data_IF_119141771513
#
_entry.id   IF_119141771513
#
_cell.length_a   1.000
_cell.length_b   1.000
_cell.length_c   1.000
_cell.angle_alpha   90.00
_cell.angle_beta   90.00
_cell.angle_gamma   90.00
#
_symmetry.space_group_name_H-M   'P 1'
#
loop_
_entity.id
_entity.type
_entity.pdbx_description
1 polymer ?
#
# COMPACT_ATOMS: atom_id res chain seq x y z
N UNK A 1 5.34 -18.27 -15.90
CA UNK A 1 6.41 -17.43 -15.14
C UNK A 1 7.37 -17.55 -15.44
N UNK A 2 8.49 -16.21 -15.82
CA UNK A 2 9.97 -16.19 -16.35
C UNK A 2 10.42 -16.38 -14.89
N UNK A 3 11.50 -16.90 -14.68
CA UNK A 3 12.71 -17.36 -13.72
C UNK A 3 12.97 -16.03 -13.03
N UNK A 4 13.10 -15.57 -12.21
CA UNK A 4 13.72 -14.21 -11.92
C UNK A 4 15.19 -14.38 -12.16
N UNK A 5 15.72 -12.96 -12.97
CA UNK A 5 16.88 -13.01 -13.62
C UNK A 5 17.84 -12.63 -12.63
N UNK A 6 19.06 -13.02 -12.53
CA UNK A 6 19.93 -12.58 -11.85
C UNK A 6 20.30 -10.96 -11.49
N UNK A 7 19.82 -10.16 -12.13
CA UNK A 7 19.80 -8.88 -11.75
C UNK A 7 18.78 -8.00 -11.41
N UNK A 8 17.47 -8.77 -10.35
CA UNK A 8 16.47 -8.64 -9.79
C UNK A 8 17.40 -8.13 -8.30
N UNK A 9 17.01 -7.30 -7.56
CA UNK A 9 17.55 -7.74 -6.47
C UNK A 9 17.32 -8.43 -5.29
N UNK A 10 16.37 -8.84 -5.25
CA UNK A 10 15.98 -9.82 -4.16
C UNK A 10 15.83 -11.42 -4.96
N UNK A 11 16.77 -12.06 -6.45
CA UNK A 11 16.81 -12.97 -6.83
C UNK A 11 17.76 -14.05 -5.84
N UNK A 12 16.59 -15.28 -5.56
CA UNK A 12 17.04 -16.47 -5.06
C UNK A 12 16.47 -16.06 -3.68
N UNK A 13 15.75 -14.98 -2.96
CA UNK A 13 15.41 -15.09 -1.62
C UNK A 13 14.05 -15.60 -1.53
N UNK A 14 13.59 -16.61 -1.01
CA UNK A 14 12.18 -17.74 -0.69
C UNK A 14 11.57 -16.91 0.44
N UNK A 15 10.18 -16.51 0.19
CA UNK A 15 9.59 -16.34 1.46
C UNK A 15 8.25 -17.37 1.71
N UNK A 16 8.33 -17.77 2.65
CA UNK A 16 6.55 -18.38 2.79
C UNK A 16 5.71 -17.27 2.93
N UNK A 17 4.92 -16.88 3.05
CA UNK A 17 3.29 -16.08 3.32
C UNK A 17 2.56 -16.97 3.70
N UNK A 18 2.06 -16.90 4.72
CA UNK A 18 0.44 -17.62 5.26
C UNK A 18 -0.44 -16.33 5.28
N UNK A 19 -1.44 -16.01 5.11
CA UNK A 19 -1.36 -13.78 5.15
C UNK A 19 -2.75 -14.67 4.78
N UNK A 20 -3.99 -12.97 5.20
CA UNK A 20 -5.07 -13.11 4.21
C UNK A 20 -5.09 -10.97 4.65
N UNK A 21 -5.95 -10.87 3.60
CA UNK A 21 -6.40 -9.12 3.40
C UNK A 21 -5.40 -8.45 2.71
N UNK A 22 -4.67 -7.48 3.35
CA UNK A 22 -4.06 -6.50 2.76
C UNK A 22 -2.63 -6.19 3.16
N UNK A 23 -2.28 -5.92 4.52
CA UNK A 23 -0.82 -5.85 4.68
C UNK A 23 0.16 -7.04 4.78
N UNK A 24 0.10 -7.83 4.92
CA UNK A 24 1.06 -8.87 4.86
C UNK A 24 0.94 -9.38 3.56
N UNK A 25 -0.23 -9.78 2.95
CA UNK A 25 -0.05 -9.68 1.21
C UNK A 25 0.52 -8.53 0.20
N UNK A 26 0.64 -7.03 0.68
CA UNK A 26 1.25 -6.01 0.06
C UNK A 26 2.85 -6.16 0.43
N UNK A 27 3.13 -6.54 2.02
CA UNK A 27 4.45 -7.07 1.98
C UNK A 27 5.20 -7.72 1.35
N UNK A 28 4.52 -9.31 1.21
CA UNK A 28 4.93 -10.15 -0.09
C UNK A 28 5.19 -9.74 -1.48
N UNK A 29 3.94 -9.13 -1.57
CA UNK A 29 3.65 -8.71 -3.48
C UNK A 29 4.95 -7.74 -3.61
N UNK A 30 5.30 -7.05 -2.95
CA UNK A 30 6.24 -5.68 -2.41
C UNK A 30 7.89 -6.48 -3.12
N UNK A 31 8.34 -7.21 -2.07
CA UNK A 31 9.22 -8.62 -2.55
C UNK A 31 9.56 -9.37 -3.40
N UNK A 32 8.22 -9.99 -4.07
CA UNK A 32 8.22 -10.77 -5.07
C UNK A 32 8.26 -9.62 -6.31
N UNK A 33 7.76 -8.40 -6.60
CA UNK A 33 8.22 -7.70 -7.49
C UNK A 33 9.46 -6.98 -7.61
N UNK A 34 9.92 -7.67 -6.33
CA UNK A 34 11.82 -7.07 -6.23
C UNK A 34 12.39 -8.39 -6.69
N UNK A 35 11.65 -9.38 -7.31
CA UNK A 35 12.01 -10.23 -7.57
C UNK A 35 12.48 -11.84 -6.26
N UNK A 36 12.20 -11.62 -5.10
CA UNK A 36 11.94 -12.46 -4.17
C UNK A 36 10.83 -13.64 -4.85
N UNK A 37 11.51 -14.68 -4.44
CA UNK A 37 10.36 -15.95 -4.64
C UNK A 37 8.86 -15.80 -3.48
N UNK A 38 8.13 -15.67 -3.93
CA UNK A 38 7.17 -15.64 -2.65
C UNK A 38 6.10 -16.83 -2.84
N UNK A 39 6.27 -17.82 -2.30
CA UNK A 39 4.86 -18.81 -2.01
C UNK A 39 3.95 -17.92 -1.09
N UNK A 40 3.19 -17.71 -1.27
CA UNK A 40 1.50 -17.64 -0.75
C UNK A 40 0.82 -19.04 -0.69
N UNK A 41 0.91 -19.67 0.69
CA UNK A 41 -0.20 -20.72 0.87
C UNK A 41 -1.34 -20.17 1.50
N UNK A 42 -2.32 -20.60 1.00
CA UNK A 42 -3.93 -20.81 1.25
C UNK A 42 -4.20 -21.86 1.69
N UNK A 43 -5.77 -21.95 2.34
CA UNK A 43 -6.35 -23.14 2.83
C UNK A 43 -6.72 -23.62 1.55
N UNK A 44 -7.50 -25.14 1.39
CA UNK A 44 -8.32 -25.51 0.45
C UNK A 44 -9.52 -24.58 -0.08
N UNK A 45 -9.70 -24.32 -1.09
CA UNK A 45 -11.01 -23.48 -1.39
C UNK A 45 -10.80 -21.95 -1.06
N UNK A 46 -9.26 -21.66 -1.01
CA UNK A 46 -8.99 -20.61 -0.57
C UNK A 46 -9.41 -19.99 0.74
N UNK A 47 -8.38 -18.77 1.10
CA UNK A 47 -8.74 -17.43 2.63
C UNK A 47 -10.24 -17.02 1.82
N UNK A 48 -10.00 -16.45 3.14
CA UNK A 48 -11.58 -15.26 2.56
C UNK A 48 -11.64 -14.30 1.83
N UNK A 49 -10.26 -13.68 1.46
CA UNK A 49 -9.92 -12.45 0.75
C UNK A 49 -10.18 -13.06 -0.90
N UNK A 50 -10.34 -14.62 -0.81
CA UNK A 50 -9.88 -14.70 -2.49
C UNK A 50 -11.72 -14.13 -3.39
N UNK A 51 -12.77 -14.05 -1.84
CA UNK A 51 -14.05 -13.91 -2.40
C UNK A 51 -14.09 -12.49 -2.44
N UNK A 52 -13.38 -11.38 -1.63
CA UNK A 52 -13.62 -9.93 -1.45
C UNK A 52 -13.45 -9.15 -2.15
N UNK A 53 -14.59 -8.45 -1.97
CA UNK A 53 -15.01 -7.39 -3.26
C UNK A 53 -14.10 -6.50 -3.04
N UNK A 54 -13.29 -5.68 -4.52
CA UNK A 54 -14.44 -5.71 -5.84
C UNK A 54 -14.15 -6.82 -6.54
N UNK A 55 -15.50 -7.74 -7.31
CA UNK A 55 -14.86 -8.61 -8.18
C UNK A 55 -15.31 -8.27 -9.88
N UNK A 56 -14.74 -9.35 -10.20
CA UNK A 56 -14.56 -9.18 -11.67
C UNK A 56 -16.29 -10.09 -11.88
N UNK A 57 -16.94 -10.13 -13.27
CA UNK A 57 -18.00 -10.43 -13.72
C UNK A 57 -18.09 -12.48 -13.58
N UNK A 58 -17.12 -13.04 -13.08
CA UNK A 58 -16.92 -14.15 -13.30
C UNK A 58 -16.84 -14.60 -12.02
N UNK A 59 -17.20 -13.56 -11.09
CA UNK A 59 -16.70 -13.42 -9.53
C UNK A 59 -14.97 -13.79 -8.84
N UNK A 60 -14.39 -13.45 -9.54
CA UNK A 60 -12.98 -13.68 -9.05
C UNK A 60 -12.55 -12.03 -8.54
N UNK A 61 -11.82 -11.76 -7.04
CA UNK A 61 -11.29 -11.08 -6.74
C UNK A 61 -10.55 -10.20 -7.27
N UNK A 62 -10.71 -8.57 -7.51
CA UNK A 62 -10.17 -7.93 -8.29
C UNK A 62 -8.68 -7.29 -6.66
N UNK A 63 -9.61 -7.18 -5.68
CA UNK A 63 -9.06 -7.26 -4.64
C UNK A 63 -7.54 -7.99 -4.66
N UNK A 64 -7.93 -9.11 -4.70
CA UNK A 64 -7.05 -10.04 -3.98
C UNK A 64 -5.70 -10.22 -5.22
N UNK A 65 -6.62 -10.55 -6.59
CA UNK A 65 -5.71 -10.52 -7.50
C UNK A 65 -4.66 -9.02 -8.05
N UNK A 66 -5.38 -7.59 -7.30
CA UNK A 66 -4.08 -6.78 -6.92
C UNK A 66 -3.11 -6.72 -6.11
N UNK A 67 -3.24 -7.45 -4.87
CA UNK A 67 -2.38 -7.66 -3.88
C UNK A 67 -1.37 -9.14 -4.21
N UNK A 68 -1.71 -10.29 -4.76
CA UNK A 68 -0.39 -10.87 -5.10
C UNK A 68 -0.53 -11.25 -6.59
N UNK A 69 -0.15 -10.02 -6.95
CA UNK A 69 0.74 -9.77 -8.48
C UNK A 69 2.65 -10.67 -7.98
N UNK A 70 2.78 -11.14 -9.19
CA UNK A 70 4.19 -11.94 -9.03
C UNK A 70 4.42 -13.17 -7.91
N UNK A 71 3.44 -13.82 -6.89
CA UNK A 71 3.53 -14.42 -6.22
C UNK A 71 3.10 -15.58 -7.28
N UNK A 72 4.05 -17.04 -6.20
CA UNK A 72 3.50 -18.48 -6.42
C UNK A 72 1.90 -18.99 -5.48
N UNK A 73 0.93 -19.63 -5.66
CA UNK A 73 0.02 -19.96 -4.42
C UNK A 73 0.10 -20.98 -4.92
N UNK A 74 -0.35 -21.52 -3.71
CA UNK A 74 -0.21 -22.96 -3.18
C UNK A 74 -1.32 -23.05 -2.72
N UNK A 75 -2.45 -24.27 -2.75
CA UNK A 75 -3.31 -24.64 -1.37
C UNK A 75 -2.84 -25.97 -0.59
N UNK A 76 -3.69 -26.11 0.75
CA UNK A 76 -2.92 -26.66 1.35
C UNK A 76 -4.14 -26.80 2.76
N UNK A 77 -4.20 -28.35 2.78
CA UNK A 77 -5.39 -28.34 4.10
C UNK A 77 -4.32 -27.78 5.84
N UNK A 78 -4.09 -26.85 5.73
CA UNK A 78 -3.69 -25.97 6.92
C UNK A 78 -4.27 -26.54 8.29
N UNK A 79 -5.50 -27.64 8.19
CA UNK A 79 -6.06 -27.83 9.46
C UNK A 79 -5.21 -29.10 9.80
N UNK A 80 -5.02 -30.48 8.66
CA UNK A 80 -4.22 -31.81 9.11
C UNK A 80 -3.34 -31.75 9.43
N UNK A 81 -2.65 -32.51 10.25
CA UNK A 81 -0.90 -32.26 10.65
C UNK A 81 -0.28 -32.53 9.29
N UNK A 82 -0.76 -33.31 8.35
CA UNK A 82 0.18 -33.39 7.22
C UNK A 82 -0.10 -32.18 6.37
N UNK A 83 -0.87 -31.27 6.37
CA UNK A 83 -0.31 -30.21 5.62
C UNK A 83 0.42 -29.05 6.68
N UNK A 84 0.16 -29.28 7.65
CA UNK A 84 0.80 -28.71 8.80
C UNK A 84 2.51 -28.66 8.74
N UNK A 85 2.87 -30.18 8.92
CA UNK A 85 4.16 -30.65 8.73
C UNK A 85 4.66 -30.21 7.04
N UNK A 86 4.08 -30.26 6.23
CA UNK A 86 4.21 -29.68 5.05
C UNK A 86 4.78 -28.40 4.71
N UNK A 87 3.95 -27.16 5.27
CA UNK A 87 4.28 -26.06 5.11
C UNK A 87 5.54 -25.69 6.06
N UNK A 88 5.56 -26.37 7.24
CA UNK A 88 6.50 -26.25 8.23
C UNK A 88 8.05 -26.60 7.41
N UNK A 89 8.01 -27.65 6.60
CA UNK A 89 9.29 -28.10 5.67
C UNK A 89 9.19 -27.22 4.74
N UNK A 90 8.23 -26.62 4.11
CA UNK A 90 8.43 -25.00 2.96
C UNK A 90 9.31 -23.82 4.07
N UNK A 91 8.82 -23.96 5.18
CA UNK A 91 9.55 -23.10 5.62
C UNK A 91 11.18 -23.35 6.15
N UNK A 92 11.26 -24.75 6.33
CA UNK A 92 12.55 -25.35 7.19
C UNK A 92 13.70 -25.41 6.15
N UNK A 93 13.10 -26.02 5.19
CA UNK A 93 13.38 -26.88 4.20
C UNK A 93 14.37 -26.58 2.68
N UNK A 94 13.55 -25.05 2.67
CA UNK A 94 13.90 -23.67 1.67
C UNK A 94 14.87 -23.78 0.87
N UNK A 95 16.31 -24.41 1.26
CA UNK A 95 18.03 -23.68 0.75
C UNK A 95 18.04 -22.51 1.60
N UNK A 96 18.90 -22.36 1.27
CA UNK A 96 19.92 -21.09 2.52
C UNK A 96 19.25 -19.63 1.96
N UNK A 97 19.09 -19.51 0.97
CA UNK A 97 18.27 -18.21 0.98
C UNK A 97 16.93 -17.82 1.42
N UNK A 98 16.03 -19.17 1.92
CA UNK A 98 14.79 -19.56 2.43
C UNK A 98 14.75 -19.45 3.66
N UNK A 99 13.97 -20.24 4.94
CA UNK A 99 13.59 -19.76 6.12
C UNK A 99 13.00 -18.57 6.34
N UNK A 100 11.84 -17.76 5.57
CA UNK A 100 11.79 -16.85 6.09
C UNK A 100 10.06 -16.98 5.92
N UNK A 101 9.68 -16.31 6.85
CA UNK A 101 8.27 -16.28 6.61
C UNK A 101 7.33 -15.20 7.44
N UNK A 102 6.55 -14.45 6.55
CA UNK A 102 5.38 -13.43 6.40
C UNK A 102 4.11 -13.85 6.80
N UNK A 103 3.61 -13.62 8.09
CA UNK A 103 2.39 -13.98 8.12
C UNK A 103 1.03 -12.90 8.76
N UNK A 104 0.10 -12.96 8.94
CA UNK A 104 -0.50 -12.85 9.39
C UNK A 104 -2.22 -13.44 10.42
N UNK A 105 -1.53 -14.68 10.36
CA UNK A 105 -2.07 -15.35 11.32
C UNK A 105 -1.76 -16.07 12.98
N UNK A 106 -2.90 -15.09 13.74
CA UNK A 106 -2.33 -15.30 15.04
C UNK A 106 -2.57 -16.70 15.64
N UNK A 107 -2.32 -17.40 16.38
CA UNK A 107 -2.56 -18.17 17.83
C UNK A 107 -2.23 -19.73 16.45
N UNK A 108 -1.30 -19.63 15.97
CA UNK A 108 -1.10 -20.87 15.31
C UNK A 108 0.26 -21.52 15.64
N UNK A 109 0.45 -21.77 16.51
CA UNK A 109 1.65 -22.56 17.53
C UNK A 109 2.63 -23.19 16.74
N UNK A 110 1.88 -23.98 15.55
CA UNK A 110 2.77 -24.57 14.31
C UNK A 110 3.74 -24.10 13.74
N UNK A 111 3.23 -22.36 13.22
CA UNK A 111 3.90 -21.80 12.51
C UNK A 111 4.46 -20.82 13.58
N UNK A 112 4.41 -20.58 14.47
CA UNK A 112 4.93 -19.66 15.41
C UNK A 112 6.83 -19.77 15.62
N UNK A 113 7.63 -18.76 15.61
CA UNK A 113 8.78 -18.53 15.31
C UNK A 113 9.19 -19.48 16.06
N UNK A 114 9.31 -19.94 17.89
CA UNK A 114 9.97 -20.99 18.69
C UNK A 114 9.58 -22.62 18.06
N UNK A 115 8.68 -22.83 17.28
CA UNK A 115 8.38 -24.00 16.82
C UNK A 115 9.12 -24.45 14.92
N UNK A 116 9.47 -23.57 14.72
CA UNK A 116 10.08 -23.24 13.51
C UNK A 116 11.32 -23.08 13.55
N UNK A 117 12.20 -22.20 14.55
CA UNK A 117 13.10 -21.73 15.14
C UNK A 117 14.18 -23.24 15.47
N UNK A 118 13.56 -24.27 16.48
CA UNK A 118 13.91 -25.56 16.53
C UNK A 118 14.48 -26.70 15.87
N UNK A 119 13.62 -26.09 14.51
CA UNK A 119 14.04 -27.57 13.18
C UNK A 119 15.19 -26.27 12.01
N UNK A 120 14.90 -24.63 12.04
CA UNK A 120 15.78 -23.61 11.35
C UNK A 120 16.11 -22.64 12.36
N UNK A 121 17.35 -22.95 12.67
CA UNK A 121 18.31 -21.56 13.82
C UNK A 121 18.45 -20.70 13.06
N UNK A 122 18.28 -20.22 12.04
CA UNK A 122 18.85 -18.67 10.98
C UNK A 122 17.21 -18.42 11.02
N UNK A 123 16.21 -18.93 11.10
CA UNK A 123 14.93 -18.52 10.74
C UNK A 123 14.82 -17.30 10.80
N UNK A 124 13.96 -16.51 9.99
CA UNK A 124 13.50 -15.14 10.24
C UNK A 124 11.90 -14.92 10.23
N UNK A 125 10.92 -14.59 10.79
CA UNK A 125 9.68 -15.03 11.48
C UNK A 125 8.84 -13.43 11.62
N UNK A 126 8.36 -13.12 10.75
CA UNK A 126 7.76 -11.86 10.83
C UNK A 126 6.08 -12.09 11.02
N UNK A 127 5.88 -11.70 12.33
CA UNK A 127 4.65 -11.57 12.31
C UNK A 127 3.80 -10.30 12.28
N UNK A 128 2.46 -10.00 11.60
CA UNK A 128 1.83 -8.99 11.47
C UNK A 128 0.62 -9.24 12.31
N UNK A 129 0.27 -7.92 13.58
CA UNK A 129 -0.78 -7.80 14.32
C UNK A 129 -1.56 -7.11 14.66
N UNK A 130 -2.41 -6.97 14.99
CA UNK A 130 -4.04 -5.73 15.21
C UNK A 130 -2.83 -4.82 16.38
N UNK A 131 -3.05 -5.37 17.18
CA UNK A 131 -2.51 -4.48 18.45
C UNK A 131 -1.15 -5.27 19.26
N UNK A 132 0.09 -4.61 19.84
CA UNK A 132 1.10 -5.15 20.70
C UNK A 132 0.46 -6.11 21.80
N UNK A 133 -0.76 -6.02 22.15
CA UNK A 133 -0.82 -7.09 23.23
C UNK A 133 -1.29 -8.47 22.55
N UNK A 134 -1.60 -8.55 20.87
CA UNK A 134 -2.12 -9.41 20.65
C UNK A 134 -3.58 -9.48 20.17
N UNK A 135 -4.17 -8.61 20.20
CA UNK A 135 -5.86 -8.44 20.11
C UNK A 135 -6.07 -8.33 18.72
N UNK A 136 -7.05 -8.31 18.26
CA UNK A 136 -7.85 -8.43 17.47
C UNK A 136 -7.86 -6.66 16.73
N UNK A 137 -7.13 -6.11 15.21
CA UNK A 137 -7.61 -5.05 15.26
C UNK A 137 -7.31 -4.63 13.41
N UNK A 138 -8.27 -3.90 12.69
CA UNK A 138 -8.17 -4.03 11.14
C UNK A 138 -8.46 -1.90 10.56
N UNK A 139 -7.95 -1.95 9.82
CA UNK A 139 -7.42 -0.48 9.22
C UNK A 139 -8.60 0.57 10.02
N UNK A 140 -9.43 0.44 9.47
CA UNK A 140 -10.67 1.33 9.99
C UNK A 140 -11.20 0.82 11.82
N UNK A 141 -10.67 0.16 12.45
CA UNK A 141 -10.80 0.31 14.24
C UNK A 141 -9.70 1.12 14.36
N UNK A 142 -8.61 1.09 13.84
CA UNK A 142 -7.13 1.56 14.50
C UNK A 142 -7.13 2.75 13.71
N UNK A 143 -7.93 3.43 12.80
CA UNK A 143 -8.14 4.60 12.48
C UNK A 143 -8.99 5.37 13.35
N UNK A 144 -10.18 4.91 13.75
CA UNK A 144 -11.11 5.42 14.47
C UNK A 144 -10.64 6.09 15.99
N UNK A 145 -9.51 4.70 16.33
CA UNK A 145 -8.64 4.97 17.48
C UNK A 145 -7.57 5.84 17.78
N UNK A 146 -7.67 6.82 16.52
CA UNK A 146 -6.37 7.23 16.11
C UNK A 146 -6.56 8.97 16.55
N UNK A 147 -7.80 9.02 16.21
CA UNK A 147 -8.47 10.58 15.85
C UNK A 147 -8.24 11.05 14.61
N UNK A 148 -8.07 11.03 13.08
CA UNK A 148 -8.03 11.20 11.97
C UNK A 148 -9.50 11.22 11.14
N UNK A 149 -10.31 10.42 11.99
CA UNK A 149 -11.61 10.67 11.34
C UNK A 149 -12.34 11.98 11.98
N UNK A 150 -12.08 12.66 12.85
CA UNK A 150 -12.32 13.64 13.58
C UNK A 150 -12.10 14.64 13.01
N UNK A 151 -10.97 14.58 12.17
CA UNK A 151 -10.01 15.52 11.55
C UNK A 151 -10.03 15.86 9.93
N UNK A 152 -10.72 14.87 9.46
CA UNK A 152 -11.20 14.17 8.03
C UNK A 152 -12.32 14.91 7.90
N UNK A 153 -12.83 15.80 6.67
CA UNK A 153 -13.94 16.11 6.09
C UNK A 153 -14.19 17.69 6.30
N UNK A 154 -15.22 18.04 5.49
CA UNK A 154 -15.52 19.63 5.80
C UNK A 154 -15.48 20.23 7.08
N UNK A 155 -14.96 22.03 6.87
CA UNK A 155 -15.30 22.52 7.76
C UNK A 155 -16.19 22.40 8.50
N UNK A 156 -16.57 22.63 10.03
CA UNK A 156 -18.36 22.70 10.65
C UNK A 156 -18.82 21.05 10.51
N UNK A 157 -18.08 20.22 9.89
CA UNK A 157 -18.65 18.96 9.94
C UNK A 157 -19.09 18.20 11.28
N UNK A 158 -19.72 17.91 12.30
CA UNK A 158 -19.17 17.18 13.23
C UNK A 158 -18.94 15.94 13.61
N UNK A 159 -19.66 14.65 12.74
CA UNK A 159 -19.41 13.34 12.81
C UNK A 159 -18.40 13.20 11.92
N UNK A 160 -17.72 12.23 12.83
CA UNK A 160 -16.13 11.39 11.86
C UNK A 160 -16.62 11.03 10.34
N UNK A 161 -15.46 11.24 9.90
CA UNK A 161 -15.01 10.42 8.35
C UNK A 161 -14.07 9.51 8.00
N UNK A 162 -14.58 8.37 7.80
CA UNK A 162 -13.67 7.62 7.46
C UNK A 162 -12.46 8.16 5.71
N UNK A 163 -11.24 7.60 5.99
CA UNK A 163 -10.98 7.55 4.72
C UNK A 163 -11.36 6.42 3.80
N UNK A 164 -11.12 6.32 2.60
CA UNK A 164 -11.65 5.27 1.55
C UNK A 164 -10.17 4.01 1.43
N UNK A 165 -8.52 4.70 1.50
CA UNK A 165 -7.65 3.87 1.52
C UNK A 165 -7.83 3.24 2.82
N UNK A 166 -7.26 1.77 2.70
CA UNK A 166 -6.85 1.14 4.18
C UNK A 166 -5.22 1.73 4.26
N UNK A 167 -4.97 2.75 4.94
CA UNK A 167 -3.66 3.22 4.67
C UNK A 167 -2.58 2.99 5.85
N UNK A 168 -2.99 2.13 6.77
CA UNK A 168 -2.59 1.61 8.04
C UNK A 168 -2.01 0.42 7.31
N UNK A 169 -2.83 -0.62 6.65
CA UNK A 169 -2.25 -1.88 6.15
C UNK A 169 -1.58 -1.62 5.29
N UNK A 170 -1.57 -0.84 4.03
CA UNK A 170 -0.60 -0.23 3.52
C UNK A 170 0.66 -0.03 3.83
N UNK A 171 0.75 1.09 5.04
CA UNK A 171 1.76 1.13 5.22
C UNK A 171 2.80 -0.08 6.05
N UNK A 172 1.74 -0.41 7.15
CA UNK A 172 2.13 -1.66 7.99
C UNK A 172 3.04 -2.69 6.66
N UNK A 173 2.04 -3.51 5.39
CA UNK A 173 2.80 -4.19 4.50
C UNK A 173 4.61 -3.36 4.20
N UNK A 174 4.25 -2.32 3.85
CA UNK A 174 5.68 -1.77 3.73
C UNK A 174 6.65 -2.01 4.89
N UNK A 175 6.05 -1.44 5.82
CA UNK A 175 7.18 -1.76 7.22
C UNK A 175 7.47 -3.35 7.31
N UNK A 176 6.61 -4.30 7.13
CA UNK A 176 7.02 -5.45 6.71
C UNK A 176 8.15 -6.21 6.07
N UNK A 177 7.94 -5.51 4.57
CA UNK A 177 9.02 -5.45 3.95
C UNK A 177 10.19 -5.16 4.15
N UNK A 178 10.21 -3.84 4.85
CA UNK A 178 11.61 -3.34 5.18
C UNK A 178 11.86 -4.08 6.07
N UNK A 179 11.12 -4.77 7.36
CA UNK A 179 11.47 -5.34 8.33
C UNK A 179 11.97 -6.83 8.16
N UNK A 180 11.37 -7.99 6.60
CA UNK A 180 12.01 -8.44 6.79
C UNK A 180 13.77 -8.23 5.57
N UNK A 181 13.83 -7.19 4.97
CA UNK A 181 14.98 -7.00 4.26
C UNK A 181 16.39 -6.57 5.38
N UNK A 182 15.74 -6.20 6.43
CA UNK A 182 16.71 -5.80 7.55
C UNK A 182 17.27 -7.03 8.23
N UNK A 183 15.94 -7.79 8.54
CA UNK A 183 16.44 -9.43 9.19
C UNK A 183 17.33 -10.06 8.64
N UNK A 184 17.05 -9.72 7.31
CA UNK A 184 18.02 -10.89 6.10
C UNK A 184 19.27 -9.92 5.91
N UNK A 185 19.29 -8.70 5.67
CA UNK A 185 20.63 -8.26 5.83
C UNK A 185 21.82 -8.35 7.12
N UNK A 186 21.19 -8.54 8.08
CA UNK A 186 21.34 -9.07 9.83
C UNK A 186 22.02 -10.67 9.60
N UNK A 187 21.12 -11.90 9.11
CA UNK A 187 21.28 -12.67 8.73
C UNK A 187 22.09 -13.12 7.92
N UNK A 188 22.55 -12.50 6.81
CA UNK A 188 23.49 -12.43 5.87
C UNK A 188 24.90 -12.24 6.79
N UNK A 189 25.43 -11.36 7.70
CA UNK A 189 26.51 -10.88 8.14
C UNK A 189 26.81 -12.06 9.28
N UNK A 190 25.60 -12.46 10.19
CA UNK A 190 25.89 -12.83 11.60
C UNK A 190 25.21 -13.87 11.49
N UNK A 191 25.07 -14.94 10.72
CA UNK A 191 24.20 -15.85 10.72
C UNK A 191 22.80 -16.14 11.68
N UNK A 192 22.57 -15.26 12.27
CA UNK A 192 21.12 -15.65 13.09
C UNK A 192 19.64 -14.95 12.61
N UNK A 193 18.95 -15.62 12.54
CA UNK A 193 17.64 -15.36 12.32
C UNK A 193 17.25 -14.54 13.10
N UNK A 194 15.74 -13.38 13.09
CA UNK A 194 14.81 -12.48 13.82
C UNK A 194 13.80 -13.57 14.14
N UNK A 195 12.63 -12.98 14.99
CA UNK A 195 11.47 -12.75 15.31
C UNK A 195 11.42 -11.11 15.49
N UNK A 196 10.17 -11.39 14.81
CA UNK A 196 9.88 -10.00 14.44
C UNK A 196 8.59 -9.57 14.60
N UNK A 197 7.60 -8.70 15.22
CA UNK A 197 6.33 -8.63 15.09
C UNK A 197 6.22 -7.17 14.81
N UNK A 198 5.01 -6.94 14.42
CA UNK A 198 4.56 -5.33 13.72
C UNK A 198 2.81 -5.12 14.35
N UNK A 199 2.76 -4.79 14.81
CA UNK A 199 1.08 -4.18 15.03
C UNK A 199 0.76 -2.99 14.60
N UNK A 200 -0.13 -3.30 13.77
CA UNK A 200 -1.31 -2.29 12.53
C UNK A 200 -1.55 -1.17 13.56
N UNK A 201 -1.77 -1.12 14.99
CA UNK A 201 -2.02 0.34 15.68
C UNK A 201 -0.51 0.75 15.99
N UNK A 202 0.40 0.21 16.04
CA UNK A 202 1.73 1.05 16.37
C UNK A 202 2.00 1.82 14.96
N UNK A 203 2.27 0.96 13.95
CA UNK A 203 2.76 1.69 12.86
C UNK A 203 1.49 3.43 12.38
N UNK A 204 0.12 3.08 12.82
CA UNK A 204 -0.69 3.95 13.01
C UNK A 204 0.12 5.17 13.73
N UNK A 205 -0.15 4.68 15.14
CA UNK A 205 0.94 5.83 16.28
C UNK A 205 1.78 6.34 16.02
N UNK A 206 3.18 5.12 15.48
CA UNK A 206 4.39 6.16 15.20
C UNK A 206 4.13 6.81 13.99
N UNK A 207 3.31 7.19 12.85
CA UNK A 207 3.09 7.94 11.76
C UNK A 207 1.95 9.20 12.48
N UNK A 208 1.31 8.83 13.24
CA UNK A 208 1.06 10.02 13.97
C UNK A 208 1.61 10.99 14.74
N UNK A 209 2.31 10.39 15.74
CA UNK A 209 3.98 10.95 16.13
C UNK A 209 5.05 11.77 15.49
N UNK A 210 5.18 10.81 14.49
CA UNK A 210 6.19 11.15 13.60
C UNK A 210 6.12 12.48 12.56
N UNK A 211 4.62 12.69 12.53
CA UNK A 211 3.95 13.97 11.86
C UNK A 211 3.74 14.83 13.01
N UNK A 212 3.62 14.87 13.96
CA UNK A 212 3.44 15.82 14.88
C UNK A 212 2.32 15.67 15.38
N UNK A 213 1.35 14.84 15.30
CA UNK A 213 0.43 15.32 15.37
C UNK A 213 -0.47 15.12 17.23
N UNK A 214 0.66 14.01 18.08
CA UNK A 214 0.50 13.74 19.24
C UNK A 214 1.12 14.66 20.09
N UNK A 215 2.60 15.74 19.57
CA UNK A 215 3.05 16.36 20.39
C UNK A 215 2.48 17.48 20.17
N UNK A 216 1.75 17.90 19.30
CA UNK A 216 0.58 19.37 19.08
C UNK A 216 -0.52 18.80 20.15
N UNK A 217 -1.11 17.84 20.53
CA UNK A 217 -2.17 17.49 21.44
C UNK A 217 -1.88 17.91 22.89
N UNK A 218 -0.76 17.20 23.02
CA UNK A 218 0.04 17.34 24.26
C UNK A 218 0.35 18.26 24.74
N UNK A 219 0.77 19.57 23.44
CA UNK A 219 1.23 20.97 24.22
C UNK A 219 -0.44 21.96 24.05
N UNK A 220 -1.52 20.70 24.16
CA UNK A 220 -2.60 21.60 24.44
C UNK A 220 -3.09 22.19 23.01
N UNK A 221 -2.28 22.40 21.86
CA UNK A 221 -3.06 22.90 20.58
C UNK A 221 -3.88 21.95 20.41
N UNK A 222 -5.20 22.25 19.31
CA UNK A 222 -6.14 21.38 18.56
C UNK A 222 -6.40 21.82 17.47
N UNK A 223 -5.77 20.87 16.44
CA UNK A 223 -5.83 20.99 15.09
C UNK A 223 -7.14 21.01 14.66
N UNK A 224 -7.78 21.95 13.65
CA UNK A 224 -9.28 22.05 13.90
C UNK A 224 -9.27 21.16 12.50
N UNK A 225 -11.00 20.84 11.59
CA UNK A 225 -11.06 19.75 10.62
C UNK A 225 -11.10 21.22 9.72
N UNK A 226 -10.36 21.15 8.82
CA UNK A 226 -10.51 21.75 7.78
C UNK A 226 -10.71 21.79 6.23
N UNK A 227 -11.66 20.59 5.88
CA UNK A 227 -11.59 20.15 4.91
C UNK A 227 -10.70 20.16 3.57
N UNK A 228 -10.83 20.83 2.66
CA UNK A 228 -9.10 20.47 1.98
C UNK A 228 -8.38 21.67 1.54
N UNK A 229 -8.62 22.41 2.70
CA UNK A 229 -6.63 23.27 3.22
C UNK A 229 -6.13 22.47 3.51
N UNK A 230 -4.63 23.11 3.54
CA UNK A 230 -3.62 22.80 3.97
C UNK A 230 -3.18 23.30 5.30
N UNK A 231 -2.57 22.33 6.19
CA UNK A 231 -2.72 22.93 7.35
C UNK A 231 -1.54 23.23 7.76
N UNK A 232 -1.24 24.96 8.27
CA UNK A 232 0.41 25.25 8.31
C UNK A 232 0.46 25.95 7.42
N UNK A 233 -0.10 26.25 6.23
CA UNK A 233 0.28 26.78 5.00
C UNK A 233 -1.12 27.15 3.64
N UNK A 234 -0.45 27.39 2.68
CA UNK A 234 -1.94 27.94 1.92
C UNK A 234 -1.88 26.62 0.62
N UNK A 235 -3.03 26.27 0.51
CA UNK A 235 -3.77 25.62 -0.24
C UNK A 235 -5.00 25.29 -0.23
N UNK A 236 -5.53 24.68 -1.25
CA UNK A 236 -7.18 24.32 -1.63
C UNK A 236 -7.29 23.54 -2.77
N UNK A 237 -8.95 23.32 -2.53
CA UNK A 237 -9.43 23.14 -4.10
C UNK A 237 -10.55 24.92 -4.58
N UNK A 238 -10.51 24.98 -5.51
CA UNK A 238 -10.73 26.15 -6.43
C UNK A 238 -11.94 24.95 -7.56
N UNK A 239 -12.75 26.04 -8.22
CA UNK A 239 -13.69 25.65 -8.81
C UNK A 239 -13.81 26.71 -9.89
N UNK A 240 -13.26 26.55 -11.15
CA UNK A 240 -13.39 27.07 -12.69
C UNK A 240 -14.83 27.39 -13.15
N UNK A 241 -15.10 28.55 -13.88
CA UNK A 241 -16.25 28.77 -14.49
C UNK A 241 -17.08 27.63 -15.23
N UNK A 242 -16.72 26.40 -15.83
CA UNK A 242 -17.12 25.59 -16.18
C UNK A 242 -17.20 23.93 -15.35
N UNK A 243 -17.05 24.45 -14.23
CA UNK A 243 -17.22 23.27 -12.97
C UNK A 243 -15.69 22.60 -12.78
N UNK A 244 -14.79 22.87 -13.50
CA UNK A 244 -13.43 21.72 -13.61
C UNK A 244 -12.93 22.05 -12.02
N UNK A 245 -12.70 21.37 -11.32
CA UNK A 245 -12.15 21.46 -9.73
C UNK A 245 -10.71 21.37 -9.86
N UNK A 246 -9.87 22.27 -9.06
CA UNK A 246 -8.34 22.30 -9.12
C UNK A 246 -8.28 22.23 -7.73
N UNK A 247 -7.07 21.28 -7.01
CA UNK A 247 -6.57 21.36 -6.34
C UNK A 247 -5.09 22.05 -6.41
N UNK A 248 -5.00 23.24 -5.37
CA UNK A 248 -3.87 23.96 -5.49
C UNK A 248 -3.66 24.27 -4.58
N UNK A 249 -1.67 24.03 -4.35
CA UNK A 249 -0.85 24.08 -3.29
C UNK A 249 0.49 25.01 -3.49
N UNK A 250 0.46 25.94 -2.27
CA UNK A 250 2.00 26.92 -2.74
C UNK A 250 2.90 26.57 -1.35
N UNK A 251 3.82 25.60 -1.27
CA UNK A 251 4.85 25.39 -0.27
C UNK A 251 5.47 26.07 0.14
N UNK A 252 6.46 26.84 -0.70
CA UNK A 252 7.14 27.96 -0.90
C UNK A 252 6.81 29.35 -1.34
N UNK A 253 7.76 30.44 -0.67
CA UNK A 253 7.52 31.56 -0.84
C UNK A 253 7.15 32.39 -2.75
N UNK A 254 8.42 31.07 -3.24
CA UNK A 254 8.26 31.61 -4.71
C UNK A 254 7.00 31.02 -5.64
N UNK A 255 6.39 29.84 -4.95
CA UNK A 255 5.20 29.41 -5.49
C UNK A 255 3.77 30.28 -5.39
N UNK A 256 3.79 31.24 -4.10
CA UNK A 256 3.25 32.16 -3.55
C UNK A 256 3.02 33.01 -4.69
N UNK A 257 4.41 33.64 -4.78
CA UNK A 257 4.66 34.95 -5.12
C UNK A 257 4.26 34.34 -7.08
N UNK A 258 4.30 33.55 -7.55
CA UNK A 258 4.12 33.26 -9.25
C UNK A 258 3.11 32.79 -8.95
N UNK A 259 2.30 32.55 -8.05
CA UNK A 259 0.56 32.38 -7.97
C UNK A 259 0.16 33.94 -8.24
N UNK A 260 0.41 34.74 -7.19
CA UNK A 260 0.13 36.33 -7.03
C UNK A 260 -0.04 37.20 -8.20
N UNK A 261 1.48 36.93 -9.08
CA UNK A 261 1.77 37.40 -10.13
C UNK A 261 0.80 36.61 -11.89
N UNK A 262 0.91 35.35 -11.11
CA UNK A 262 -0.08 34.76 -12.95
C UNK A 262 -1.45 35.20 -12.67
N UNK A 263 -1.87 35.10 -11.41
CA UNK A 263 -3.27 35.58 -11.42
C UNK A 263 -3.70 37.43 -11.36
N UNK A 264 -2.67 37.94 -11.37
CA UNK A 264 -2.72 39.13 -11.27
C UNK A 264 -3.27 40.41 -9.85
N UNK A 265 -3.03 39.61 -8.78
CA UNK A 265 -3.32 39.70 -7.73
C UNK A 265 -2.85 40.65 -7.03
N UNK A 266 -1.37 41.18 -7.10
CA UNK A 266 -0.05 41.73 -6.66
C UNK A 266 -0.91 43.08 -5.73
N UNK A 267 -1.94 44.19 -6.58
CA UNK A 267 -2.37 44.93 -5.68
C UNK A 267 -3.26 44.45 -4.29
N UNK A 268 -4.41 43.95 -4.89
CA UNK A 268 -5.13 43.15 -3.74
C UNK A 268 -4.98 42.13 -2.06
N UNK A 269 -3.43 41.57 -3.14
CA UNK A 269 -2.46 40.58 -2.15
C UNK A 269 -1.66 42.16 -0.71
N UNK A 270 -1.34 42.82 -1.69
CA UNK A 270 -0.54 43.87 -0.97
C UNK A 270 -1.51 44.89 -0.03
N UNK A 271 -2.73 45.07 -0.31
CA UNK A 271 -3.69 46.04 0.13
C UNK A 271 -3.82 45.08 1.42
N UNK A 272 -4.34 43.46 1.47
CA UNK A 272 -4.61 42.66 2.26
C UNK A 272 -3.69 42.90 3.50
N UNK A 273 -2.11 42.28 2.75
CA UNK A 273 -0.94 42.79 4.17
C UNK A 273 -0.98 43.56 4.54
N UNK A 274 -1.24 45.14 4.05
CA UNK A 274 -0.99 46.45 4.51
C UNK A 274 -1.84 46.63 5.67
N UNK A 275 -3.49 46.33 5.21
CA UNK A 275 -4.48 46.21 6.06
C UNK A 275 -4.68 45.20 7.57
N UNK A 276 -3.37 44.37 7.45
CA UNK A 276 -3.97 43.47 8.41
C UNK A 276 -2.44 43.02 9.06
N UNK A 277 -1.40 43.64 8.65
CA UNK A 277 0.45 43.89 9.01
C UNK A 277 0.67 43.03 9.36
N UNK A 278 0.57 41.71 7.99
CA UNK A 278 1.21 40.91 7.89
C UNK A 278 2.07 40.49 6.57
N UNK A 279 3.18 39.72 6.11
CA UNK A 279 3.56 39.49 5.50
C UNK A 279 3.34 38.01 4.50
N UNK A 280 3.17 37.95 3.40
CA UNK A 280 2.39 36.65 2.50
C UNK A 280 3.65 36.24 2.31
N UNK A 281 4.82 36.40 2.72
CA UNK A 281 5.94 35.68 1.93
C UNK A 281 6.13 34.21 3.13
N UNK A 282 5.95 34.93 4.42
CA UNK A 282 5.87 34.02 5.32
C UNK A 282 4.19 32.82 5.51
N UNK A 283 4.77 31.51 5.24
CA UNK A 283 3.74 30.78 5.80
C UNK A 283 2.85 30.75 6.80
N UNK A 284 3.16 30.64 7.45
CA UNK A 284 1.75 31.11 9.31
C UNK A 284 1.03 32.34 8.90
N UNK A 285 1.47 33.52 8.15
CA UNK A 285 0.24 34.63 7.70
C UNK A 285 -0.25 33.92 6.69
N UNK A 286 0.33 33.04 5.71
CA UNK A 286 -0.79 32.94 4.54
C UNK A 286 -2.00 32.32 4.89
N UNK A 287 -1.66 30.84 6.39
CA UNK A 287 -2.38 30.20 6.99
C UNK A 287 -3.65 30.58 7.62
N UNK A 288 -2.83 31.34 8.47
CA UNK A 288 -3.96 32.45 9.30
C UNK A 288 -5.00 33.16 8.65
N UNK A 289 -4.39 33.94 7.19
CA UNK A 289 -5.44 34.81 6.57
C UNK A 289 -6.29 33.76 5.49
N UNK A 290 -5.83 32.19 5.75
CA UNK A 290 -6.20 31.33 4.40
C UNK A 290 -7.62 31.87 3.43
N UNK A 291 -8.61 32.24 4.45
CA UNK A 291 -10.15 32.49 4.32
C UNK A 291 -10.26 33.90 2.89
N UNK A 292 -9.55 34.61 3.54
CA UNK A 292 -9.51 35.86 3.27
C UNK A 292 -8.88 35.71 1.50
N UNK A 293 -7.03 35.18 1.28
CA UNK A 293 -6.54 34.64 -0.11
C UNK A 293 -7.38 33.48 -0.41
N UNK A 294 -8.41 33.21 -0.30
CA UNK A 294 -8.86 31.90 -1.00
C UNK A 294 -10.41 32.81 -1.95
N UNK A 295 -11.06 33.88 -1.01
CA UNK A 295 -11.81 34.46 -1.65
C UNK A 295 -11.51 35.45 -2.92
N UNK A 296 -10.32 35.79 -2.70
CA UNK A 296 -10.06 36.56 -3.85
C UNK A 296 -9.94 35.79 -5.27
N UNK A 297 -9.05 34.44 -4.60
CA UNK A 297 -9.10 33.17 -5.68
C UNK A 297 -9.97 32.73 -6.28
N UNK A 298 -11.42 32.70 -5.41
CA UNK A 298 -12.55 31.90 -6.26
C UNK A 298 -13.11 32.51 -6.78
N UNK A 299 -13.11 34.06 -6.67
CA UNK A 299 -12.93 34.76 -7.68
C UNK A 299 -12.57 34.62 -9.40
N UNK A 300 -11.29 34.57 -9.13
CA UNK A 300 -10.16 34.29 -10.44
C UNK A 300 -10.33 33.31 -11.00
N UNK A 301 -10.98 31.86 -10.53
CA UNK A 301 -11.34 30.75 -11.14
C UNK A 301 -12.65 30.48 -11.29
N UNK A 302 -13.59 31.54 -10.95
CA UNK A 302 -15.05 31.43 -11.41
C UNK A 302 -15.25 32.49 -12.76
N UNK A 303 -14.34 32.90 -12.74
CA UNK A 303 -14.38 33.66 -13.92
C UNK A 303 -13.58 32.79 -15.25
N UNK A 304 -13.01 32.05 -14.83
CA UNK A 304 -12.32 31.56 -16.16
C UNK A 304 -12.68 29.87 -16.44
N UNK A 305 -12.63 29.35 -17.57
CA UNK A 305 -12.69 27.91 -18.12
C UNK A 305 -11.86 27.27 -17.14
N UNK A 306 -11.99 25.98 -17.40
CA UNK A 306 -10.47 25.34 -17.13
C UNK A 306 -9.68 25.18 -17.63
N UNK A 307 -9.67 24.81 -18.67
CA UNK A 307 -8.56 25.48 -20.37
C UNK A 307 -7.99 26.23 -19.79
N UNK A 308 -8.36 27.68 -19.47
CA UNK A 308 -7.62 28.58 -19.35
C UNK A 308 -6.96 28.67 -18.17
N UNK A 309 -7.77 28.46 -16.92
CA UNK A 309 -7.30 27.59 -15.79
C UNK A 309 -5.31 27.20 -15.72
N UNK A 310 -6.13 25.90 -16.18
CA UNK A 310 -4.40 25.32 -17.08
C UNK A 310 -3.31 25.72 -17.92
N UNK A 311 -3.34 26.30 -18.72
CA UNK A 311 -2.66 27.08 -19.58
C UNK A 311 -2.29 28.69 -18.59
N UNK A 312 -2.71 29.62 -17.40
CA UNK A 312 -1.94 30.38 -16.65
C UNK A 312 -1.42 29.35 -15.55
N UNK A 313 -1.97 28.15 -14.89
CA UNK A 313 -1.11 27.44 -14.25
C UNK A 313 0.09 26.79 -14.16
N UNK A 314 0.03 26.47 -15.73
CA UNK A 314 1.30 25.70 -16.46
C UNK A 314 2.27 26.18 -16.49
N UNK A 315 2.28 27.75 -16.48
CA UNK A 315 3.67 28.16 -16.96
C UNK A 315 3.96 28.99 -15.17
N UNK A 316 3.73 28.03 -14.31
CA UNK A 316 3.69 28.80 -12.58
C UNK A 316 4.63 27.85 -11.75
N UNK A 317 5.37 27.59 -10.95
CA UNK A 317 5.98 26.97 -10.25
C UNK A 317 4.92 26.31 -8.90
N UNK A 318 3.74 26.95 -9.14
CA UNK A 318 2.65 26.27 -8.45
C UNK A 318 2.12 25.11 -8.40
N UNK A 319 2.07 24.40 -7.40
CA UNK A 319 2.01 22.87 -7.24
C UNK A 319 0.08 22.68 -7.66
N UNK A 320 -0.38 22.28 -8.55
CA UNK A 320 -1.99 21.91 -8.81
C UNK A 320 -2.09 20.77 -9.87
N UNK A 321 -3.36 20.28 -9.38
CA UNK A 321 -3.64 18.93 -10.04
C UNK A 321 -5.13 18.91 -10.46
N UNK A 322 -5.92 18.61 -11.17
CA UNK A 322 -7.63 18.56 -11.46
C UNK A 322 -8.34 17.43 -10.78
N UNK A 323 -8.87 17.52 -10.23
CA UNK A 323 -9.59 16.36 -9.63
C UNK A 323 -10.38 15.21 -10.25
N UNK A 324 -10.03 14.29 -10.27
CA UNK A 324 -10.72 13.06 -11.44
C UNK A 324 -11.42 12.48 -10.39
N UNK A 325 -12.28 11.58 -11.59
CA UNK A 325 -12.58 10.23 -10.88
C UNK A 325 -11.67 9.15 -11.36
N UNK A 326 -11.97 7.82 -10.29
CA UNK A 326 -11.19 6.61 -11.02
C UNK A 326 -10.65 6.36 -12.51
N UNK A 327 -12.05 6.39 -12.77
CA UNK A 327 -12.85 6.07 -14.06
C UNK A 327 -12.03 6.95 -15.35
N UNK A 328 -12.00 8.08 -14.92
CA UNK A 328 -11.07 9.48 -15.63
C UNK A 328 -10.02 9.59 -15.66
N UNK A 329 -9.07 8.65 -14.62
CA UNK A 329 -7.84 8.44 -14.22
C UNK A 329 -7.30 7.64 -15.39
N UNK A 330 -7.91 6.24 -15.28
CA UNK A 330 -7.42 4.99 -16.10
C UNK A 330 -8.14 5.60 -17.55
N UNK A 331 -8.62 6.23 -18.22
CA UNK A 331 -8.67 6.38 -19.49
C UNK A 331 -7.42 7.56 -20.15
N UNK A 332 -6.65 8.01 -18.71
CA UNK A 332 -5.84 9.12 -19.30
C UNK A 332 -4.64 8.45 -19.61
N UNK A 333 -4.33 9.70 -20.95
CA UNK A 333 -2.86 9.68 -21.36
C UNK A 333 -1.87 9.11 -20.66
N UNK A 334 -1.98 10.39 -19.29
CA UNK A 334 -0.99 9.83 -18.09
C UNK A 334 -0.29 8.88 -17.58
N UNK A 335 -1.66 7.98 -17.90
CA UNK A 335 -1.50 6.44 -16.64
C UNK A 335 -1.40 5.40 -17.38
N UNK A 336 -2.05 5.12 -19.20
CA UNK A 336 -1.20 4.48 -20.06
C UNK A 336 0.50 4.90 -20.48
N UNK A 337 0.84 6.15 -20.49
CA UNK A 337 2.14 6.25 -20.96
C UNK A 337 3.14 6.16 -19.37
N UNK A 338 2.78 5.49 -18.60
CA UNK A 338 3.18 5.69 -17.34
C UNK A 338 3.88 3.90 -17.07
N UNK A 339 5.24 4.13 -17.17
CA UNK A 339 6.25 2.55 -17.61
C UNK A 339 6.15 2.03 -16.46
N UNK A 340 5.48 2.19 -15.47
CA UNK A 340 4.79 1.19 -14.39
C UNK A 340 4.07 0.38 -14.66
N UNK A 341 2.60 1.27 -15.15
CA UNK A 341 1.56 0.55 -15.78
C UNK A 341 1.63 -0.64 -16.95
N UNK A 342 1.13 -1.42 -17.20
CA UNK A 342 1.21 -2.72 -17.99
C UNK A 342 0.03 -3.13 -18.16
N UNK A 343 -0.42 -3.87 -19.48
CA UNK A 343 -1.52 -4.81 -20.06
C UNK A 343 -1.24 -5.79 -19.58
N UNK A 344 -2.02 -6.87 -18.39
CA UNK A 344 -1.72 -7.93 -17.92
C UNK A 344 -3.06 -8.76 -18.31
N UNK A 345 -3.31 -10.36 -18.53
CA UNK A 345 -4.58 -10.89 -18.80
C UNK A 345 -4.05 -12.03 -17.98
N UNK A 346 -5.41 -11.45 -16.88
CA UNK A 346 -5.28 -12.58 -15.71
C UNK A 346 -6.75 -13.20 -15.54
N UNK A 347 -6.57 -13.99 -15.26
CA UNK A 347 -7.43 -15.73 -15.47
C UNK A 347 -8.61 -14.91 -14.86
N UNK A 348 -9.67 -15.42 -15.27
CA UNK A 348 -11.14 -15.07 -14.37
C UNK A 348 -11.32 -13.81 -14.55
N UNK A 349 -10.44 -12.48 -15.40
CA UNK A 349 -10.28 -10.78 -14.97
C UNK A 349 -10.95 -10.49 -16.59
N UNK A 350 -9.82 -10.86 -17.46
CA UNK A 350 -9.50 -10.78 -18.48
C UNK A 350 -8.30 -10.04 -18.61
N UNK A 351 -8.10 -9.11 -19.92
CA UNK A 351 -7.21 -7.77 -19.88
C UNK A 351 -7.31 -6.83 -19.36
N UNK A 352 -6.58 -5.92 -18.44
CA UNK A 352 -6.50 -4.91 -17.92
C UNK A 352 -5.37 -4.58 -17.35
N UNK A 353 -5.21 -3.10 -17.46
CA UNK A 353 -3.99 -2.00 -17.04
C UNK A 353 -3.23 -2.55 -15.61
N UNK A 354 -2.45 -3.13 -15.34
CA UNK A 354 -1.77 -3.17 -13.77
C UNK A 354 -1.14 -2.94 -13.39
N UNK A 355 -0.67 -2.42 -12.61
CA UNK A 355 0.67 -1.68 -12.04
C UNK A 355 1.44 -2.75 -11.01
N UNK A 356 2.71 -2.03 -11.87
CA UNK A 356 3.88 -3.67 -11.41
C UNK A 356 4.37 -2.58 -10.10
N UNK A 357 5.68 -2.86 -9.54
CA UNK A 357 6.49 -1.91 -8.72
C UNK A 357 6.69 -0.84 -8.83
N UNK A 358 6.81 0.43 -8.04
CA UNK A 358 6.65 1.95 -8.19
C UNK A 358 8.20 1.59 -7.84
N UNK A 359 9.21 0.66 -7.59
CA UNK A 359 10.21 1.03 -7.24
C UNK A 359 11.05 0.51 -8.92
N UNK A 360 11.75 1.83 -9.41
CA UNK A 360 12.56 1.35 -10.43
C UNK A 360 13.63 0.92 -10.32
N UNK A 361 13.26 -0.27 -10.76
CA UNK A 361 15.35 -0.68 -10.81
C UNK A 361 15.38 -1.82 -11.95
N UNK A 362 15.42 -1.03 -12.95
CA UNK A 362 15.90 -1.61 -14.48
C UNK A 362 14.04 -1.95 -14.92
N UNK A 363 13.98 -2.60 -16.03
CA UNK A 363 12.76 -3.11 -16.84
C UNK A 363 12.21 -4.25 -16.52
N UNK A 364 11.42 -4.41 -15.76
CA UNK A 364 10.29 -5.58 -15.39
C UNK A 364 8.78 -5.77 -15.78
N UNK A 365 8.75 -6.62 -16.33
CA UNK A 365 7.44 -7.12 -16.89
C UNK A 365 6.53 -6.88 -15.52
N UNK A 366 5.40 -6.25 -15.59
CA UNK A 366 4.19 -6.61 -14.76
C UNK A 366 3.21 -8.04 -14.81
N UNK A 367 3.71 -8.67 -13.45
CA UNK A 367 3.65 -10.45 -13.65
C UNK A 367 1.98 -10.74 -13.13
N UNK A 368 1.21 -11.06 -13.89
CA UNK A 368 -0.04 -11.47 -12.95
C UNK A 368 -0.27 -11.86 -11.71
N UNK A 369 -1.27 -11.68 -10.92
CA UNK A 369 -1.12 -12.83 -9.74
C UNK A 369 -1.75 -14.45 -10.17
N UNK A 370 -1.39 -15.11 -9.62
CA UNK A 370 -1.89 -16.45 -9.51
C UNK A 370 -3.37 -17.23 -9.13
N UNK A 371 -3.65 -18.07 -10.12
CA UNK A 371 -4.78 -18.70 -9.38
C UNK A 371 -4.38 -19.68 -8.38
N UNK A 372 -5.23 -19.58 -7.56
CA UNK A 372 -5.53 -20.70 -5.99
C UNK A 372 -5.06 -21.89 -6.44
N UNK A 373 -3.73 -22.48 -6.15
CA UNK A 373 -2.96 -24.01 -6.46
C UNK A 373 -2.47 -24.01 -7.47
N UNK A 374 -2.09 -22.45 -8.05
CA UNK A 374 -1.59 -22.99 -9.75
C UNK A 374 -0.33 -23.39 -9.63
N UNK A 375 0.68 -23.24 -8.31
CA UNK A 375 2.14 -23.61 -8.11
C UNK A 375 1.98 -24.28 -7.39
N UNK A 376 1.26 -25.53 -6.83
CA UNK A 376 1.39 -26.53 -5.50
C UNK A 376 2.41 -27.81 -5.97
N UNK A 377 2.11 -28.23 -7.33
CA UNK A 377 3.45 -29.31 -7.56
C UNK A 377 4.56 -28.39 -8.06
N UNK A 378 4.37 -27.47 -8.85
CA UNK A 378 5.99 -27.01 -9.20
C UNK A 378 6.63 -26.40 -7.89
N UNK A 379 6.10 -25.60 -7.03
CA UNK A 379 6.86 -25.79 -5.57
C UNK A 379 7.32 -26.60 -4.73
N UNK A 380 6.56 -27.75 -4.43
CA UNK A 380 6.40 -29.13 -4.20
C UNK A 380 7.40 -29.35 -4.06
N UNK A 381 8.03 -29.59 -5.82
CA UNK A 381 8.60 -30.43 -6.52
C UNK A 381 10.15 -29.86 -6.22
N UNK A 382 10.12 -28.63 -6.98
CA UNK A 382 11.42 -27.70 -6.22
C UNK A 382 11.90 -27.14 -5.28
N UNK A 383 11.20 -26.40 -4.60
CA UNK A 383 11.78 -26.46 -2.95
C UNK A 383 11.95 -27.47 -2.15
N UNK A 384 11.08 -28.87 -2.01
CA UNK A 384 11.22 -29.94 -0.96
C UNK A 384 11.36 -31.15 -1.95
N UNK A 385 12.19 -30.74 -3.13
CA UNK A 385 12.61 -32.22 -4.01
C UNK A 385 11.89 -33.57 -4.23
N UNK A 386 9.90 -33.19 -4.00
CA UNK A 386 8.89 -33.88 -4.26
C UNK A 386 8.96 -34.51 -5.67
N UNK A 387 8.88 -36.03 -5.32
CA UNK A 387 8.66 -36.97 -6.75
C UNK A 387 6.72 -36.80 -6.99
N UNK A 388 7.17 -36.59 -8.40
CA UNK A 388 5.46 -36.58 -9.08
C UNK A 388 4.33 -37.98 -8.16
N UNK A 389 5.07 -39.10 -7.76
CA UNK A 389 3.83 -40.23 -6.94
C UNK A 389 3.91 -38.99 -5.78
N UNK A 390 4.78 -38.64 -4.56
CA UNK A 390 4.57 -38.19 -3.50
C UNK A 390 3.74 -36.87 -3.61
N UNK A 391 3.85 -36.12 -4.60
CA UNK A 391 2.76 -34.77 -4.93
C UNK A 391 1.52 -35.85 -4.96
N UNK A 392 0.79 -37.06 -5.65
CA UNK A 392 0.03 -37.34 -6.36
C UNK A 392 -0.77 -37.81 -5.28
N UNK A 393 0.63 -38.47 -4.29
CA UNK A 393 -0.28 -39.40 -3.15
C UNK A 393 -0.71 -38.02 -1.81
N UNK A 394 -0.29 -36.85 -1.94
CA UNK A 394 -0.75 -35.71 -1.26
C UNK A 394 -1.99 -35.08 -1.81
N UNK A 395 -2.27 -35.19 -2.80
CA UNK A 395 -3.61 -35.01 -3.54
C UNK A 395 -4.55 -35.68 -3.25
N UNK A 396 -4.67 -36.95 -3.27
CA UNK A 396 -5.31 -38.20 -3.41
C UNK A 396 -5.75 -38.29 -1.98
N UNK A 397 -4.80 -37.80 -0.44
CA UNK A 397 -5.20 -37.41 1.11
C UNK A 397 -5.92 -36.34 0.65
N UNK A 398 -5.97 -35.39 -0.22
CA UNK A 398 -6.68 -33.99 0.28
C UNK A 398 -5.84 -33.28 1.07
N UNK A 399 -4.33 -33.36 0.80
CA UNK A 399 -3.45 -32.55 1.55
C UNK A 399 -3.25 -31.13 0.88
N UNK A 400 -3.13 -31.47 -0.55
CA UNK A 400 -3.09 -30.33 -1.38
C UNK A 400 -3.74 -30.41 -2.19
N UNK A 401 -4.53 -28.70 -2.79
CA UNK A 401 -5.09 -29.03 -3.77
C UNK A 401 -3.93 -28.20 -5.41
N UNK A 402 -4.25 -28.62 -6.30
CA UNK A 402 -3.95 -27.53 -7.71
C UNK A 402 -4.84 -26.94 -8.38
N UNK A 403 -4.75 -26.09 -9.06
CA UNK A 403 -5.71 -25.37 -9.88
C UNK A 403 -5.94 -26.03 -11.15
N UNK A 404 -6.94 -26.25 -11.67
CA UNK A 404 -7.31 -27.10 -12.71
C UNK A 404 -6.49 -26.97 -13.88
N UNK A 405 -5.65 -27.78 -14.72
CA UNK A 405 -5.23 -27.37 -16.11
C UNK A 405 -5.60 -26.36 -17.25
N UNK A 406 -5.83 -25.24 -17.05
CA UNK A 406 -6.03 -24.97 -18.25
C UNK A 406 -5.60 -25.94 -19.81
N UNK A 407 -6.90 -26.70 -20.63
CA UNK A 407 -6.79 -27.27 -21.65
C UNK A 407 -6.26 -26.55 -23.38
#
# INVERSE_FOLDING_TARGET
MTAPTADQPLAGLRVVEVSTFVAAPLGGMTLAQLGAEVVRVDPLGGAPDHTRWPLAESGTSLYWTGLNKAKRSIAVDLRSAAGQELVTRLVTDSGPDGGIVLTNSVGRGWLGYRALAERRPDLIHLQIEGHPDGSAAVDYTVNAGLGFPLLTGPAGHADPVNHVLPAWDVACGLYAAVGLLGAERRRARTGQGSALAIALSDVALATAGNLGFLAEAELGQRRPRLGNYLYGGFGRDFTARDRTRFMLVTLTTRHWRDLVVATGLEEPVAALEKALGVDFAEEGDRYESRELLAALLDRWFADRAGAEVRAVLGRTSVLWTVYRSVAELVGSDEVRANPMMREVDQPGVGRYLAPGSPIRAGERPVVRAPVLGEHTAAVLAGWLGLSDREIRELHERGVVESAPREG
#
